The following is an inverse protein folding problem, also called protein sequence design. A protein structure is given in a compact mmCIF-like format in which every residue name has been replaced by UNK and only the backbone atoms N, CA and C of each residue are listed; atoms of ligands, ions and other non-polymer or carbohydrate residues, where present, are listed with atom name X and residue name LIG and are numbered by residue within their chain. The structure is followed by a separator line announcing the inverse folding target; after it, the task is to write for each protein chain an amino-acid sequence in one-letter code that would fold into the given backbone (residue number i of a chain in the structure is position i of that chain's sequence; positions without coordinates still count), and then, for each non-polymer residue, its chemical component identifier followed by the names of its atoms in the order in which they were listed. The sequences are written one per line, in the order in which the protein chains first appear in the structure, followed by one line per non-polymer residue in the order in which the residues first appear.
data_IF_109403732507
#
_entry.id   IF_109403732507
#
_cell.length_a   1.000
_cell.length_b   1.000
_cell.length_c   1.000
_cell.angle_alpha   90.00
_cell.angle_beta   90.00
_cell.angle_gamma   90.00
#
_symmetry.space_group_name_H-M   'P 1'
#
loop_
_entity.id
_entity.type
_entity.pdbx_description
1 polymer ?
#
# COMPACT_ATOMS: atom_id res chain seq x y z
N UNK A 1 15.82 -0.62 -8.05
CA UNK A 1 17.01 -0.76 -6.57
C UNK A 1 16.71 -1.92 -6.36
N UNK A 2 17.79 -2.64 -6.45
CA UNK A 2 17.73 -3.84 -5.20
C UNK A 2 17.67 -3.62 -4.10
N UNK A 3 16.70 -3.71 -3.17
CA UNK A 3 17.06 -4.12 -1.82
C UNK A 3 18.62 -5.31 -1.68
N UNK A 4 19.10 -5.32 -0.95
CA UNK A 4 19.83 -6.29 -0.42
C UNK A 4 19.41 -7.17 0.21
N UNK A 5 19.82 -8.82 0.44
CA UNK A 5 18.80 -9.74 1.51
C UNK A 5 19.30 -8.80 3.16
N UNK A 6 18.53 -8.20 3.37
CA UNK A 6 18.61 -7.18 4.80
C UNK A 6 17.03 -7.02 5.18
N UNK A 7 16.72 -7.98 6.26
CA UNK A 7 14.91 -7.36 6.54
C UNK A 7 13.92 -6.52 6.01
N UNK A 8 13.71 -5.97 5.29
CA UNK A 8 13.02 -4.83 5.49
C UNK A 8 11.44 -4.92 5.85
N UNK A 9 11.76 -4.15 6.56
CA UNK A 9 10.85 -3.09 7.76
C UNK A 9 10.54 -2.31 7.28
N UNK A 10 8.85 -1.65 7.57
CA UNK A 10 8.38 -0.50 6.68
C UNK A 10 8.77 0.54 7.15
N UNK A 11 9.41 0.94 8.36
CA UNK A 11 10.08 2.30 9.13
C UNK A 11 11.03 2.67 8.33
N UNK A 12 11.68 1.65 7.43
CA UNK A 12 13.32 2.12 6.66
C UNK A 12 12.76 2.84 5.05
N UNK A 13 11.87 2.20 4.64
CA UNK A 13 11.13 2.79 3.45
C UNK A 13 10.71 4.16 3.12
N UNK A 14 11.22 4.83 2.14
CA UNK A 14 10.55 6.04 1.86
C UNK A 14 9.27 6.40 1.70
N UNK A 15 8.96 7.19 1.06
CA UNK A 15 7.84 7.91 0.87
C UNK A 15 7.09 6.96 -1.12
N UNK A 16 8.10 7.31 -1.86
CA UNK A 16 7.81 6.32 -2.74
C UNK A 16 7.81 4.50 -2.64
N UNK A 17 8.69 4.45 -1.41
CA UNK A 17 8.23 2.56 -1.72
C UNK A 17 7.15 2.27 -0.73
N UNK A 18 6.94 2.91 0.34
CA UNK A 18 6.14 2.50 1.58
C UNK A 18 4.71 2.01 1.29
N UNK A 19 4.03 2.60 0.29
CA UNK A 19 2.75 2.19 0.39
C UNK A 19 2.86 0.99 -0.69
N UNK A 20 1.65 -0.36 -0.14
CA UNK A 20 1.02 -1.26 -0.23
C UNK A 20 2.78 -2.36 -0.89
N UNK A 21 3.58 -1.55 0.36
CA UNK A 21 4.94 -2.60 0.53
C UNK A 21 4.39 -3.75 1.34
N UNK A 22 5.28 -5.09 1.42
CA UNK A 22 4.96 -6.00 2.41
C UNK A 22 6.35 -6.35 3.24
N UNK A 23 6.48 -6.19 4.11
CA UNK A 23 7.43 -6.09 5.46
C UNK A 23 8.18 -7.67 5.21
N UNK A 24 9.24 -7.85 5.69
CA UNK A 24 10.01 -9.18 5.53
C UNK A 24 8.96 -9.66 6.53
N UNK A 25 8.32 -9.55 7.56
CA UNK A 25 7.55 -10.52 8.19
C UNK A 25 5.92 -10.74 7.81
N UNK A 26 5.86 -10.33 6.65
CA UNK A 26 4.38 -10.61 5.86
C UNK A 26 3.27 -9.72 6.15
N UNK A 27 3.64 -8.65 7.39
CA UNK A 27 2.93 -7.33 7.64
C UNK A 27 3.00 -6.27 6.73
N UNK A 28 2.02 -5.95 6.11
CA UNK A 28 1.54 -4.37 5.20
C UNK A 28 1.99 -3.67 5.60
N UNK A 29 2.74 -2.25 4.66
CA UNK A 29 3.15 -1.06 4.97
C UNK A 29 1.96 -0.27 4.96
N UNK A 30 1.93 0.76 6.07
CA UNK A 30 1.16 2.23 5.60
C UNK A 30 1.86 3.47 5.22
N UNK A 31 1.46 4.00 4.82
CA UNK A 31 1.92 5.63 5.14
C UNK A 31 1.07 6.01 5.73
N UNK A 32 2.00 7.07 6.21
CA UNK A 32 1.30 8.31 7.12
C UNK A 32 1.61 9.66 6.95
N UNK A 33 0.28 10.14 6.47
CA UNK A 33 1.09 11.58 6.57
C UNK A 33 0.58 13.03 7.88
N UNK A 34 1.62 13.61 8.23
CA UNK A 34 1.35 14.03 9.23
C UNK A 34 1.60 16.05 8.88
N UNK A 35 1.12 16.85 9.69
CA UNK A 35 1.64 17.72 9.85
C UNK A 35 2.40 18.22 11.24
N UNK A 36 3.24 18.98 10.65
CA UNK A 36 4.04 19.45 12.09
C UNK A 36 4.60 20.99 12.25
N UNK A 37 4.02 21.13 13.10
CA UNK A 37 3.97 22.80 13.77
C UNK A 37 2.98 23.95 13.22
N UNK A 38 2.34 25.21 14.07
CA UNK A 38 2.01 25.62 14.31
C UNK A 38 1.59 27.29 13.09
N UNK A 39 0.89 26.50 11.88
CA UNK A 39 0.67 27.57 10.68
C UNK A 39 1.06 26.71 9.26
N UNK A 40 1.39 27.19 8.69
CA UNK A 40 1.53 26.21 6.89
C UNK A 40 2.58 25.60 7.07
N UNK A 41 1.64 24.05 8.00
CA UNK A 41 2.70 23.29 8.58
C UNK A 41 3.33 22.09 6.86
N UNK A 42 4.59 22.07 7.61
CA UNK A 42 5.24 20.97 6.75
C UNK A 42 4.39 19.58 6.96
N UNK A 43 4.38 19.15 5.99
CA UNK A 43 3.73 17.83 5.81
C UNK A 43 4.93 16.93 5.67
N UNK A 44 5.15 15.87 6.65
CA UNK A 44 6.12 15.15 7.36
C UNK A 44 5.21 13.29 6.75
N UNK A 45 5.99 12.61 6.28
CA UNK A 45 5.71 11.62 5.57
C UNK A 45 6.74 10.31 6.22
N UNK A 46 5.65 9.48 7.08
CA UNK A 46 6.10 8.20 7.96
C UNK A 46 6.22 7.14 7.58
N UNK A 47 6.38 6.11 7.20
CA UNK A 47 6.08 5.08 6.73
C UNK A 47 5.86 3.82 8.03
N UNK A 48 5.09 2.82 8.44
CA UNK A 48 5.11 2.02 9.68
C UNK A 48 4.34 0.94 9.34
N UNK A 49 4.64 -0.31 10.02
CA UNK A 49 4.32 -1.79 9.92
C UNK A 49 2.69 -1.49 10.48
N UNK A 50 1.86 -1.97 9.34
CA UNK A 50 0.26 -2.24 9.31
C UNK A 50 0.18 -3.71 10.43
N UNK A 51 -0.98 -3.89 10.69
CA UNK A 51 -1.72 -5.19 11.76
C UNK A 51 -1.80 -6.09 10.53
N UNK A 52 -2.20 -6.16 9.29
CA UNK A 52 -2.79 -6.59 8.33
C UNK A 52 -1.75 -7.70 7.76
N UNK A 53 -1.87 -8.76 7.77
CA UNK A 53 -0.75 -9.31 7.09
C UNK A 53 -1.42 -9.35 5.61
N UNK A 54 -0.49 -9.97 5.09
CA UNK A 54 -0.65 -10.33 3.17
C UNK A 54 -0.33 -11.67 3.50
N UNK A 55 -1.06 -12.35 2.14
CA UNK A 55 -1.16 -13.08 1.74
C UNK A 55 -0.17 -13.65 0.41
N UNK A 56 0.24 -12.81 -0.03
CA UNK A 56 1.71 -12.66 -0.87
C UNK A 56 2.67 -13.00 -0.11
N UNK A 57 3.73 -13.30 -1.10
CA UNK A 57 5.12 -13.42 -0.36
C UNK A 57 5.63 -11.59 0.25
N UNK A 58 6.64 -12.59 1.21
CA UNK A 58 7.14 -11.31 2.17
C UNK A 58 7.64 -10.84 1.88
N UNK A 59 8.08 -9.55 1.97
CA UNK A 59 9.19 -8.67 1.46
C UNK A 59 9.08 -8.08 -0.09
N UNK A 60 7.39 -7.79 -0.12
CA UNK A 60 7.17 -7.58 -1.65
C UNK A 60 6.89 -6.07 -1.75
N UNK A 61 7.24 -5.53 -2.84
CA UNK A 61 7.24 -3.74 -3.48
C UNK A 61 5.99 -3.99 -4.57
N UNK A 62 5.20 -3.68 -4.76
CA UNK A 62 4.84 -3.35 -6.20
C UNK A 62 5.55 -2.48 -6.60
N UNK A 63 5.32 -2.62 -8.05
CA UNK A 63 5.87 -1.60 -9.07
C UNK A 63 5.13 -0.17 -9.85
N UNK A 64 5.88 0.42 -10.13
CA UNK A 64 4.69 1.33 -10.55
C UNK A 64 3.76 1.19 -11.64
N UNK A 65 4.31 0.20 -12.38
CA UNK A 65 3.59 -0.09 -13.62
C UNK A 65 1.56 -0.64 -12.99
N UNK A 66 2.51 -1.65 -12.13
CA UNK A 66 1.11 -2.41 -10.94
C UNK A 66 0.22 -1.18 -10.95
N UNK A 67 0.93 -0.41 -9.67
CA UNK A 67 -0.06 0.89 -9.00
C UNK A 67 -0.79 1.82 -9.59
N UNK A 68 -0.25 1.96 -11.32
CA UNK A 68 -0.85 2.69 -12.15
C UNK A 68 -1.77 2.12 -12.83
N UNK A 69 -1.93 0.70 -13.02
CA UNK A 69 -3.13 -0.18 -13.53
C UNK A 69 -4.37 -0.29 -12.44
N UNK A 70 -4.41 0.17 -11.33
CA UNK A 70 -5.20 0.09 -9.72
C UNK A 70 -5.52 1.24 -10.02
N UNK A 71 -5.25 2.10 -10.93
CA UNK A 71 -5.50 3.61 -10.74
C UNK A 71 -5.27 4.00 -9.01
N UNK A 72 -4.01 3.97 -8.91
CA UNK A 72 -3.62 4.10 -7.09
C UNK A 72 -2.17 4.76 -7.80
N UNK A 73 -1.62 5.69 -6.49
CA UNK A 73 -0.51 6.34 -6.32
C UNK A 73 0.15 5.75 -5.06
N UNK A 74 1.51 5.77 -5.71
CA UNK A 74 2.43 5.98 -4.33
C UNK A 74 2.56 6.91 -3.20
N UNK A 75 1.99 7.59 -2.96
CA UNK A 75 1.51 8.59 -2.07
C UNK A 75 0.16 8.53 -1.15
N UNK A 76 -0.96 7.33 -1.90
CA UNK A 76 -1.90 6.55 -1.13
C UNK A 76 -1.65 6.87 0.47
N UNK A 77 -2.25 7.42 1.47
CA UNK A 77 -1.97 7.91 2.59
C UNK A 77 -3.07 7.46 3.54
N UNK A 78 -4.17 6.81 2.93
CA UNK A 78 -5.61 6.52 3.44
C UNK A 78 -6.21 5.43 2.55
N UNK A 79 -5.79 4.03 2.38
CA UNK A 79 -6.54 2.93 2.30
C UNK A 79 -8.47 2.64 2.89
N UNK A 80 -8.78 3.14 2.53
CA UNK A 80 -10.33 3.05 3.13
C UNK A 80 -10.76 2.07 2.18
N UNK A 81 -11.99 1.49 3.28
CA UNK A 81 -13.04 0.49 2.47
C UNK A 81 -13.88 1.26 2.14
N UNK A 82 -14.31 2.49 1.87
CA UNK A 82 -15.12 3.30 0.90
C UNK A 82 -14.45 3.02 -0.46
N UNK A 83 -12.94 3.11 -0.57
CA UNK A 83 -13.13 3.19 -2.01
C UNK A 83 -13.98 2.16 -3.33
N UNK A 84 -13.85 0.81 -1.90
CA UNK A 84 -14.67 0.29 -2.81
C UNK A 84 -16.19 0.44 -3.43
N UNK A 85 -16.61 1.22 -2.93
CA UNK A 85 -18.21 1.61 -3.36
C UNK A 85 -17.70 2.84 -4.12
N UNK A 86 -16.60 3.01 -4.79
CA UNK A 86 -16.23 4.01 -6.31
C UNK A 86 -16.44 2.63 -7.14
N UNK A 87 -17.16 2.58 -8.26
CA UNK A 87 -17.40 1.69 -9.30
C UNK A 87 -16.29 2.21 -10.34
N UNK A 88 -15.72 3.66 -10.60
CA UNK A 88 -14.53 3.57 -11.22
C UNK A 88 -13.53 3.12 -10.63
N UNK A 89 -13.22 2.84 -9.31
CA UNK A 89 -11.90 2.40 -8.78
C UNK A 89 -12.12 0.66 -8.30
N UNK A 90 -13.30 0.23 -8.34
CA UNK A 90 -13.78 -1.01 -8.44
C UNK A 90 -13.43 -1.57 -10.01
N UNK A 91 -13.87 -1.08 -10.90
CA UNK A 91 -13.92 -1.37 -12.80
C UNK A 91 -12.35 -1.57 -12.46
N UNK A 92 -11.25 -0.49 -12.29
CA UNK A 92 -9.61 -0.59 -12.43
C UNK A 92 -9.06 -1.91 -11.68
N UNK A 93 -9.51 -2.02 -10.70
CA UNK A 93 -8.89 -3.11 -9.92
C UNK A 93 -9.35 -4.59 -10.24
N UNK A 94 -10.72 -4.08 -10.68
CA UNK A 94 -10.88 -5.65 -11.08
C UNK A 94 -10.56 -5.99 -12.95
N UNK A 95 -9.72 -4.72 -13.16
CA UNK A 95 -9.85 -5.29 -14.51
C UNK A 95 -8.33 -6.04 -14.70
N UNK A 96 -8.29 -6.62 -15.70
CA UNK A 96 -7.19 -7.81 -16.18
C UNK A 96 -5.50 -7.62 -15.76
N UNK A 97 -5.34 -6.11 -16.16
CA UNK A 97 -3.82 -5.58 -15.98
C UNK A 97 -3.86 -5.27 -14.34
N UNK A 98 -4.81 -4.75 -13.46
CA UNK A 98 -4.55 -5.05 -12.40
C UNK A 98 -4.45 -6.19 -11.76
N UNK A 99 -5.63 -6.97 -11.94
CA UNK A 99 -6.10 -8.07 -11.14
C UNK A 99 -4.58 -9.37 -11.49
N UNK A 100 -3.87 -9.40 -12.18
CA UNK A 100 -2.75 -9.97 -12.62
C UNK A 100 -1.75 -9.76 -12.36
N UNK A 101 -1.25 -8.60 -12.17
CA UNK A 101 0.07 -7.96 -12.34
C UNK A 101 0.14 -7.28 -10.92
N UNK A 102 -1.08 -6.81 -10.11
CA UNK A 102 -0.94 -6.39 -8.52
C UNK A 102 -1.37 -7.80 -7.55
N UNK A 103 -0.42 -8.63 -7.47
CA UNK A 103 -0.91 -9.61 -6.32
C UNK A 103 -1.41 -8.88 -5.17
N UNK A 104 -0.65 -7.71 -4.51
CA UNK A 104 -0.73 -7.65 -3.18
C UNK A 104 -1.56 -6.90 -2.86
N UNK A 105 -2.00 -5.54 -4.00
CA UNK A 105 -2.94 -4.65 -3.96
C UNK A 105 -4.46 -5.51 -3.62
N UNK A 106 -4.31 -6.40 -4.96
CA UNK A 106 -5.70 -6.94 -4.92
C UNK A 106 -5.99 -7.65 -3.55
N UNK A 107 -5.05 -8.71 -3.39
CA UNK A 107 -5.09 -9.22 -2.16
C UNK A 107 -5.54 -8.25 -1.08
N UNK A 108 -5.08 -7.28 -0.76
CA UNK A 108 -5.21 -5.81 0.68
C UNK A 108 -6.86 -5.97 0.27
N UNK A 109 -7.44 -5.60 -0.89
CA UNK A 109 -8.71 -4.70 -0.91
C UNK A 109 -9.38 -6.22 -0.92
N UNK A 110 -9.39 -7.47 -0.76
CA UNK A 110 -10.04 -8.25 -0.96
C UNK A 110 -9.88 -8.48 0.38
N UNK A 111 -9.21 -8.29 1.15
CA UNK A 111 -8.87 -8.29 2.71
C UNK A 111 -10.07 -7.19 3.49
N UNK A 112 -10.09 -6.21 3.13
CA UNK A 112 -10.69 -5.26 3.27
C UNK A 112 -11.90 -5.76 2.84
N UNK A 113 -12.62 -5.46 2.20
CA UNK A 113 -14.07 -6.41 1.73
C UNK A 113 -14.62 -7.47 2.14
N UNK A 114 -13.67 -8.10 3.09
CA UNK A 114 -14.16 -9.60 3.76
C UNK A 114 -14.26 -8.92 5.13
N UNK A 115 -13.79 -7.74 5.59
CA UNK A 115 -13.90 -7.44 6.66
C UNK A 115 -12.55 -7.76 7.73
N UNK A 116 -11.74 -7.92 6.87
CA UNK A 116 -10.35 -8.05 7.78
C UNK A 116 -9.13 -6.91 8.12
N UNK A 117 -9.68 -5.96 7.62
CA UNK A 117 -9.53 -4.65 8.16
C UNK A 117 -10.34 -3.48 9.38
N UNK A 118 -9.65 -3.54 10.36
CA UNK A 118 -9.88 -2.69 11.47
C UNK A 118 -8.58 -2.20 12.19
#
# INVERSE_FOLDING_TARGET
MIFTTGSMTCEQLDRSTCAFAVSFNGLRCLLEKHVRGTGLGEEVYTCRTSGLKANVMAGWVETDTCIAACSLDRETVDISSDSLLDRRFMGRLCSPECFMNCPNIVDLYFSIAAGEGS
#
